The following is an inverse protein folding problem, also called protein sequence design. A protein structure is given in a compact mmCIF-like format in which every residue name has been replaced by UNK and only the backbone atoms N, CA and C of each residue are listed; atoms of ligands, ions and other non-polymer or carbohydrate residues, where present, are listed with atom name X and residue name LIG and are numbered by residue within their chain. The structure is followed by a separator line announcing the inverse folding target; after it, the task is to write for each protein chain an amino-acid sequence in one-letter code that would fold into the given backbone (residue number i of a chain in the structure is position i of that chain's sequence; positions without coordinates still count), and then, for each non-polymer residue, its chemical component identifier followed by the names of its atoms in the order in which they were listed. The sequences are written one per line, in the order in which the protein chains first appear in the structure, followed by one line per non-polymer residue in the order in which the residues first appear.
data_IF_297347550270
#
_entry.id   IF_297347550270
#
_cell.length_a   1.000
_cell.length_b   1.000
_cell.length_c   1.000
_cell.angle_alpha   90.00
_cell.angle_beta   90.00
_cell.angle_gamma   90.00
#
_symmetry.space_group_name_H-M   'P 1'
#
loop_
_entity.id
_entity.type
_entity.pdbx_description
1 polymer ?
#
# COMPACT_ATOMS: atom_id res chain seq x y z
N UNK A 1 -19.71 -16.99 6.42
CA UNK A 1 -20.20 -15.58 5.55
C UNK A 1 -21.99 -15.84 5.34
N UNK A 2 -22.22 -15.14 4.83
CA UNK A 2 -23.62 -14.90 4.68
C UNK A 2 -24.14 -15.56 3.34
N UNK A 3 -23.15 -16.96 2.40
CA UNK A 3 -23.34 -17.24 1.54
C UNK A 3 -25.02 -17.90 1.15
N UNK A 4 -25.50 -18.35 2.24
CA UNK A 4 -26.96 -19.12 1.35
C UNK A 4 -27.86 -17.44 1.52
N UNK A 5 -28.22 -16.44 2.06
CA UNK A 5 -28.74 -14.83 1.59
C UNK A 5 -27.62 -14.36 0.09
N UNK A 6 -26.60 -14.93 0.10
CA UNK A 6 -25.81 -14.27 -1.80
C UNK A 6 -26.75 -15.47 -2.15
N UNK A 7 -26.39 -16.35 -2.40
CA UNK A 7 -27.19 -17.34 -3.28
C UNK A 7 -28.62 -17.06 -3.23
N UNK A 8 -28.98 -16.81 -2.40
CA UNK A 8 -30.80 -16.63 -2.55
C UNK A 8 -31.05 -15.05 -3.62
N UNK A 9 -30.47 -14.27 -2.83
CA UNK A 9 -30.21 -12.71 -3.64
C UNK A 9 -30.11 -13.03 -5.46
N UNK A 10 -28.72 -13.71 -5.85
CA UNK A 10 -28.09 -14.32 -7.16
C UNK A 10 -29.24 -15.03 -7.91
N UNK A 11 -30.39 -15.71 -7.28
CA UNK A 11 -31.57 -16.34 -8.17
C UNK A 11 -32.17 -15.15 -8.92
N UNK A 12 -32.22 -13.82 -8.50
CA UNK A 12 -32.87 -12.68 -8.94
C UNK A 12 -32.12 -11.75 -9.80
N UNK A 13 -30.75 -11.98 -9.72
CA UNK A 13 -29.83 -10.58 -10.02
C UNK A 13 -29.60 -11.56 -12.12
N UNK A 14 -29.43 -10.85 -12.29
CA UNK A 14 -28.95 -11.19 -14.10
C UNK A 14 -27.86 -10.58 -14.65
N UNK A 15 -27.48 -8.87 -14.27
CA UNK A 15 -26.98 -8.11 -14.12
C UNK A 15 -26.09 -7.79 -12.93
N UNK A 16 -24.77 -8.35 -12.38
CA UNK A 16 -23.81 -7.54 -11.03
C UNK A 16 -23.12 -6.41 -11.61
N UNK A 17 -23.24 -5.86 -10.83
CA UNK A 17 -21.96 -4.18 -11.02
C UNK A 17 -20.95 -4.44 -10.03
N UNK A 18 -19.69 -5.03 -10.19
CA UNK A 18 -18.81 -4.70 -9.03
C UNK A 18 -17.56 -3.63 -9.32
N UNK A 19 -17.79 -2.51 -8.11
CA UNK A 19 -17.24 -1.52 -8.00
C UNK A 19 -15.97 -1.72 -6.70
N UNK A 20 -14.53 -0.80 -7.11
CA UNK A 20 -13.72 -1.00 -6.06
C UNK A 20 -13.46 0.32 -5.87
N UNK A 21 -13.21 0.54 -4.96
CA UNK A 21 -12.19 2.11 -4.37
C UNK A 21 -11.72 2.81 -5.52
N UNK A 22 -11.81 4.16 -5.53
CA UNK A 22 -10.54 4.73 -6.45
C UNK A 22 -9.24 4.66 -6.36
N UNK A 23 -8.65 4.49 -7.72
CA UNK A 23 -7.12 3.91 -7.26
C UNK A 23 -6.86 2.83 -7.42
N UNK A 24 -7.78 1.72 -7.07
CA UNK A 24 -7.83 0.40 -7.00
C UNK A 24 -6.22 -0.05 -6.95
N UNK A 25 -5.99 -0.46 -5.08
CA UNK A 25 -4.85 -1.36 -5.22
C UNK A 25 -4.98 -2.59 -5.82
N UNK A 26 -4.01 -3.60 -5.18
CA UNK A 26 -3.79 -5.02 -5.71
C UNK A 26 -4.33 -5.74 -5.26
N UNK A 27 -5.16 -5.63 -3.92
CA UNK A 27 -6.09 -6.50 -3.50
C UNK A 27 -7.86 -5.67 -3.93
N UNK A 28 -7.88 -4.76 -4.19
CA UNK A 28 -9.23 -4.23 -4.48
C UNK A 28 -9.11 -4.54 -5.80
N UNK A 29 -8.40 -4.59 -6.62
CA UNK A 29 -8.54 -5.01 -8.43
C UNK A 29 -8.37 -6.51 -8.20
N UNK A 30 -7.70 -7.41 -7.70
CA UNK A 30 -8.03 -8.96 -7.54
C UNK A 30 -9.03 -9.43 -7.44
N UNK A 31 -9.76 -8.79 -6.48
CA UNK A 31 -10.92 -9.34 -5.65
C UNK A 31 -11.79 -8.49 -6.41
N UNK A 32 -11.84 -7.49 -7.07
CA UNK A 32 -13.19 -6.93 -8.25
C UNK A 32 -12.90 -8.23 -9.49
N UNK A 33 -11.80 -8.45 -9.88
CA UNK A 33 -11.60 -9.46 -10.99
C UNK A 33 -12.52 -10.50 -10.84
N UNK A 34 -11.85 -11.44 -8.88
CA UNK A 34 -12.27 -12.42 -8.65
C UNK A 34 -13.79 -12.37 -8.66
N UNK A 35 -14.19 -11.78 -8.21
CA UNK A 35 -15.79 -11.35 -8.11
C UNK A 35 -16.37 -11.06 -9.36
N UNK A 36 -15.71 -10.74 -10.45
CA UNK A 36 -17.03 -10.42 -11.52
C UNK A 36 -16.62 -11.97 -12.08
N UNK A 37 -15.90 -12.96 -11.99
CA UNK A 37 -15.41 -13.80 -12.72
C UNK A 37 -16.29 -14.98 -11.88
N UNK A 38 -16.37 -15.01 -10.71
CA UNK A 38 -17.52 -15.58 -9.81
C UNK A 38 -18.85 -15.56 -10.37
N UNK A 39 -19.15 -14.40 -10.51
CA UNK A 39 -20.49 -13.81 -11.10
C UNK A 39 -20.76 -14.54 -12.84
N UNK A 40 -19.87 -14.63 -13.47
CA UNK A 40 -19.81 -15.30 -14.67
C UNK A 40 -19.79 -16.41 -14.88
N UNK A 41 -19.28 -17.18 -13.49
CA UNK A 41 -19.21 -18.62 -13.78
C UNK A 41 -20.75 -19.20 -12.92
N UNK A 42 -21.22 -18.34 -12.09
CA UNK A 42 -22.59 -18.79 -12.55
C UNK A 42 -23.95 -18.07 -13.06
N UNK A 43 -23.22 -17.90 -14.10
CA UNK A 43 -24.25 -17.04 -15.04
C UNK A 43 -24.40 -16.64 -15.42
N UNK A 44 -24.40 -14.88 -14.64
CA UNK A 44 -24.74 -13.72 -14.22
C UNK A 44 -23.54 -13.17 -15.48
N UNK A 45 -24.87 -11.40 -15.86
CA UNK A 45 -23.54 -10.51 -16.37
C UNK A 45 -23.09 -9.88 -15.17
N UNK A 46 -21.42 -9.94 -15.44
CA UNK A 46 -20.90 -9.11 -14.52
C UNK A 46 -19.96 -7.44 -15.44
N UNK A 47 -19.86 -6.74 -14.60
CA UNK A 47 -18.97 -5.60 -15.19
C UNK A 47 -18.37 -5.06 -13.92
N UNK A 48 -17.08 -5.13 -14.18
CA UNK A 48 -16.16 -4.41 -13.14
C UNK A 48 -15.66 -3.09 -13.41
N UNK A 49 -16.36 -2.28 -12.01
CA UNK A 49 -16.17 -0.73 -12.40
C UNK A 49 -14.45 -0.38 -11.26
N UNK A 50 -13.54 0.61 -11.74
CA UNK A 50 -12.81 1.02 -11.10
C UNK A 50 -12.39 2.41 -11.36
N UNK A 51 -13.24 3.53 -10.02
CA UNK A 51 -13.40 4.70 -10.16
C UNK A 51 -11.82 5.35 -10.45
N UNK A 52 -11.29 6.26 -11.29
CA UNK A 52 -10.37 7.04 -11.86
C UNK A 52 -8.99 5.74 -12.19
N UNK A 53 -9.22 4.27 -12.01
CA UNK A 53 -8.75 3.62 -12.68
C UNK A 53 -7.59 2.51 -11.32
N UNK A 54 -6.78 1.68 -12.16
CA UNK A 54 -6.51 1.14 -10.74
C UNK A 54 -5.06 1.48 -10.97
N UNK A 55 -4.09 1.75 -9.39
CA UNK A 55 -2.72 2.34 -9.50
C UNK A 55 -2.35 2.01 -10.22
N UNK A 56 -0.90 2.27 -10.36
CA UNK A 56 0.51 2.56 -10.72
C UNK A 56 1.15 0.79 -10.64
N UNK A 57 1.02 0.98 -9.23
CA UNK A 57 1.26 -0.54 -9.01
C UNK A 57 1.14 -1.85 -9.74
N UNK A 58 0.04 -1.92 -9.28
CA UNK A 58 -1.29 -2.83 -10.40
C UNK A 58 -0.98 -2.68 -11.84
N UNK A 59 -0.84 -1.62 -12.28
CA UNK A 59 -0.65 -2.00 -13.69
C UNK A 59 0.62 -2.44 -14.03
N UNK A 60 1.85 -2.14 -13.15
CA UNK A 60 3.14 -2.75 -13.16
C UNK A 60 2.90 -4.43 -13.30
N UNK A 61 2.07 -4.87 -12.04
CA UNK A 61 2.17 -6.23 -12.35
C UNK A 61 1.65 -6.97 -13.29
N UNK A 62 0.47 -6.10 -13.68
CA UNK A 62 -0.77 -7.01 -14.84
C UNK A 62 0.80 -6.27 -15.80
N UNK A 63 1.54 -5.84 -16.59
CA UNK A 63 2.33 -5.70 -17.63
C UNK A 63 3.59 -6.84 -17.07
N UNK A 64 4.08 -6.83 -15.98
CA UNK A 64 4.96 -7.97 -16.48
C UNK A 64 4.20 -9.49 -15.77
N UNK A 65 3.35 -9.68 -15.87
CA UNK A 65 2.91 -10.90 -15.66
C UNK A 65 2.17 -11.23 -17.02
N UNK A 66 1.96 -10.34 -17.79
CA UNK A 66 1.38 -10.38 -19.55
C UNK A 66 0.42 -10.60 -19.15
N UNK A 67 -1.10 -9.93 -17.94
CA UNK A 67 -1.99 -10.17 -17.78
C UNK A 67 -2.78 -9.03 -18.18
N UNK A 68 -4.19 -8.71 -19.29
CA UNK A 68 -4.67 -8.05 -19.61
C UNK A 68 -5.76 -7.09 -18.52
N UNK A 69 -5.84 -6.06 -18.37
CA UNK A 69 -6.73 -5.12 -17.82
C UNK A 69 -7.86 -5.27 -18.05
N UNK A 70 -8.61 -5.67 -16.81
CA UNK A 70 -10.32 -5.62 -16.91
C UNK A 70 -10.72 -4.76 -16.23
N UNK A 71 -11.32 -3.79 -16.69
CA UNK A 71 -12.36 -2.87 -15.93
C UNK A 71 -13.20 -1.82 -17.11
N UNK A 72 -13.68 -1.43 -16.78
CA UNK A 72 -14.99 -0.66 -17.42
C UNK A 72 -15.40 0.48 -17.00
N UNK A 73 -15.77 1.18 -17.36
CA UNK A 73 -16.02 3.18 -17.33
C UNK A 73 -17.41 3.32 -16.16
N UNK A 74 -18.44 2.28 -16.28
CA UNK A 74 -19.45 2.27 -15.67
C UNK A 74 -20.01 0.65 -15.78
N UNK A 75 -21.52 0.87 -14.88
CA UNK A 75 -22.54 -0.22 -15.07
C UNK A 75 -23.62 -0.05 -16.06
N UNK A 76 -24.32 -0.35 -16.80
CA UNK A 76 -25.53 -0.15 -17.46
C UNK A 76 -26.42 -1.38 -16.65
N UNK A 77 -27.34 -1.06 -16.15
CA UNK A 77 -28.69 -1.10 -15.98
C UNK A 77 -28.52 -2.23 -14.84
N UNK A 78 -27.66 -2.31 -13.86
CA UNK A 78 -27.24 -3.61 -12.97
C UNK A 78 -28.38 -3.86 -11.70
N UNK A 79 -28.59 -5.06 -11.86
CA UNK A 79 -29.87 -5.39 -11.17
C UNK A 79 -29.23 -5.77 -9.12
N UNK A 80 -27.66 -5.84 -9.16
CA UNK A 80 -27.19 -5.63 -7.87
C UNK A 80 -25.63 -5.20 -7.94
N UNK A 81 -25.13 -4.87 -6.72
CA UNK A 81 -24.17 -3.79 -6.66
C UNK A 81 -23.41 -4.83 -5.75
N UNK A 82 -22.38 -4.89 -5.89
CA UNK A 82 -21.04 -5.55 -5.19
C UNK A 82 -19.82 -4.58 -4.82
N UNK A 83 -19.81 -3.95 -3.52
CA UNK A 83 -18.69 -2.95 -3.22
C UNK A 83 -17.60 -3.93 -2.28
N UNK A 84 -16.39 -3.46 -3.30
CA UNK A 84 -15.14 -4.86 -3.08
C UNK A 84 -14.10 -3.47 -2.32
N UNK A 85 -13.70 -3.57 -1.16
CA UNK A 85 -12.96 -3.20 -0.29
C UNK A 85 -13.21 -1.47 -0.38
N UNK A 86 -14.10 -1.20 -0.17
CA UNK A 86 -15.15 -0.20 -0.01
C UNK A 86 -15.43 0.19 1.46
N UNK A 87 -15.12 0.71 2.34
CA UNK A 87 -15.83 0.85 3.61
C UNK A 87 -16.64 2.37 3.86
N UNK A 88 -16.51 3.24 2.76
CA UNK A 88 -17.30 3.66 3.21
C UNK A 88 -17.75 4.57 1.30
N UNK A 89 -18.82 5.41 1.38
CA UNK A 89 -19.57 5.92 0.57
C UNK A 89 -18.50 6.66 -0.61
N UNK A 90 -17.94 7.75 0.63
CA UNK A 90 -16.46 8.58 -0.22
C UNK A 90 -15.71 8.29 -1.13
N UNK A 91 -15.57 6.64 -1.23
CA UNK A 91 -13.97 6.07 -1.39
C UNK A 91 -15.08 6.00 -3.18
N UNK A 92 -16.51 6.03 -3.49
CA UNK A 92 -17.31 5.36 -4.92
C UNK A 92 -17.04 6.44 -5.62
N UNK A 93 -16.96 8.24 -5.21
CA UNK A 93 -16.85 9.57 -6.13
C UNK A 93 -18.19 9.24 -6.51
N UNK A 94 -18.57 9.07 -7.83
CA UNK A 94 -19.66 9.84 -8.96
C UNK A 94 -20.80 8.34 -8.96
N UNK A 95 -19.82 6.87 -8.77
CA UNK A 95 -20.88 5.92 -8.69
C UNK A 95 -21.35 5.63 -7.37
N UNK A 96 -21.51 6.65 -6.10
CA UNK A 96 -22.25 6.75 -4.90
C UNK A 96 -23.27 6.75 -5.43
N UNK A 97 -24.41 7.42 -6.66
CA UNK A 97 -25.73 7.38 -7.12
C UNK A 97 -26.03 6.58 -7.66
N UNK A 98 -25.27 5.45 -8.68
CA UNK A 98 -25.38 4.24 -8.98
C UNK A 98 -26.15 2.87 -8.34
N UNK A 99 -25.34 2.89 -6.69
CA UNK A 99 -25.73 1.82 -5.58
C UNK A 99 -27.57 2.33 -5.37
N UNK A 100 -27.76 3.53 -4.93
CA UNK A 100 -28.76 3.80 -5.11
C UNK A 100 -29.99 3.10 -3.91
N UNK A 101 -30.69 2.50 -4.59
CA UNK A 101 -31.83 1.53 -3.82
C UNK A 101 -31.23 0.00 -3.85
N UNK A 102 -30.95 -0.11 -4.71
CA UNK A 102 -30.22 -1.48 -5.23
C UNK A 102 -29.66 -2.49 -4.03
N UNK A 103 -29.76 -3.76 -4.46
CA UNK A 103 -29.48 -4.44 -3.08
C UNK A 103 -27.43 -4.06 -3.56
N UNK A 104 -27.54 -4.18 -2.28
CA UNK A 104 -25.78 -4.60 -1.79
C UNK A 104 -25.59 -5.70 -1.25
N UNK A 105 -24.08 -6.04 -1.80
CA UNK A 105 -23.17 -7.21 -1.55
C UNK A 105 -21.85 -6.41 -1.47
N UNK A 106 -21.43 -6.75 0.14
CA UNK A 106 -20.08 -5.95 0.65
C UNK A 106 -19.18 -7.34 0.79
N UNK A 107 -17.98 -7.27 -0.13
CA UNK A 107 -16.55 -7.91 0.52
C UNK A 107 -15.55 -6.84 1.00
N UNK A 108 -15.37 -7.29 2.31
CA UNK A 108 -14.76 -5.98 2.61
C UNK A 108 -13.72 -6.37 3.91
N UNK A 109 -12.53 -6.45 4.00
CA UNK A 109 -11.76 -7.05 5.51
C UNK A 109 -11.64 -5.81 6.36
N UNK A 110 -12.56 -4.75 6.68
CA UNK A 110 -12.24 -3.10 7.38
C UNK A 110 -13.42 -3.48 8.57
N UNK A 111 -12.94 -2.98 9.38
CA UNK A 111 -14.23 -2.84 10.99
C UNK A 111 -15.32 -2.13 10.73
N UNK A 112 -15.06 -0.87 9.97
CA UNK A 112 -15.74 0.31 9.95
C UNK A 112 -16.46 0.50 8.61
N UNK A 113 -17.75 0.88 9.00
CA UNK A 113 -18.33 0.88 7.25
C UNK A 113 -19.72 1.89 7.48
N UNK A 114 -19.60 3.01 6.68
CA UNK A 114 -20.98 3.34 6.42
C UNK A 114 -22.05 2.96 5.72
N UNK A 115 -21.73 1.78 5.10
CA UNK A 115 -22.82 0.90 3.87
C UNK A 115 -23.36 0.04 4.73
N UNK A 116 -24.61 0.01 4.40
CA UNK A 116 -25.36 -0.85 4.92
C UNK A 116 -25.39 -2.03 3.76
N UNK A 117 -25.22 -3.42 4.08
CA UNK A 117 -25.79 -4.17 2.69
C UNK A 117 -26.88 -5.23 3.09
N UNK A 118 -27.20 -5.31 1.49
CA UNK A 118 -27.68 -6.27 2.10
C UNK A 118 -27.58 -8.04 1.72
N UNK A 119 -26.16 -8.13 1.71
CA UNK A 119 -25.15 -9.14 2.14
C UNK A 119 -24.24 -8.88 2.71
N UNK A 120 -23.43 -9.58 3.77
CA UNK A 120 -22.33 -9.39 4.02
C UNK A 120 -20.90 -10.14 4.02
N UNK A 121 -20.52 -9.98 2.95
CA UNK A 121 -19.03 -10.91 2.99
C UNK A 121 -17.89 -10.45 3.69
N UNK A 122 -18.23 -10.39 4.75
CA UNK A 122 -16.95 -9.43 5.30
C UNK A 122 -16.43 -10.05 6.85
N UNK A 123 -15.08 -10.28 7.24
CA UNK A 123 -14.20 -11.03 7.73
C UNK A 123 -12.93 -9.99 8.31
N UNK A 124 -13.37 -8.90 9.51
CA UNK A 124 -12.22 -8.03 9.99
C UNK A 124 -10.99 -9.08 10.56
N UNK A 125 -10.96 -10.24 10.81
CA UNK A 125 -9.44 -10.65 11.04
C UNK A 125 -8.32 -11.47 9.64
N UNK A 126 -9.58 -11.57 8.69
CA UNK A 126 -8.88 -11.45 6.98
C UNK A 126 -7.96 -10.51 6.90
N UNK A 127 -6.65 -11.10 6.57
CA UNK A 127 -5.45 -9.90 5.77
C UNK A 127 -5.82 -9.50 4.53
N UNK A 128 -6.91 -9.85 4.04
CA UNK A 128 -7.19 -9.14 2.68
C UNK A 128 -8.60 -9.39 2.12
N UNK A 129 -9.25 -8.62 1.40
CA UNK A 129 -10.52 -9.03 0.47
C UNK A 129 -10.31 -10.22 -0.52
N UNK A 130 -8.99 -10.21 -0.97
CA UNK A 130 -8.57 -11.47 -2.16
C UNK A 130 -8.72 -12.80 -0.98
N UNK A 131 -8.38 -12.95 0.28
CA UNK A 131 -8.73 -13.71 1.04
C UNK A 131 -10.10 -14.21 1.43
N UNK A 132 -10.60 -13.44 1.56
CA UNK A 132 -12.09 -13.21 2.12
C UNK A 132 -12.75 -14.27 -0.04
N UNK A 133 -12.93 -13.62 -0.80
CA UNK A 133 -13.27 -14.28 -2.30
C UNK A 133 -12.71 -15.59 -2.45
N UNK A 134 -11.99 -15.93 -2.20
CA UNK A 134 -10.63 -17.26 -2.34
C UNK A 134 -11.27 -17.79 -1.44
N UNK A 135 -11.77 -18.26 -0.11
CA UNK A 135 -12.68 -18.65 0.81
C UNK A 135 -14.32 -18.76 0.55
N UNK A 136 -14.73 -17.68 -0.48
CA UNK A 136 -15.87 -17.95 -1.02
C UNK A 136 -16.16 -19.22 -2.40
N UNK A 137 -14.92 -18.66 -3.08
CA UNK A 137 -15.04 -19.94 -4.09
C UNK A 137 -14.86 -21.22 -3.56
N UNK A 138 -14.11 -21.10 -2.58
CA UNK A 138 -13.48 -22.88 -2.25
C UNK A 138 -15.45 -23.29 -1.49
N UNK A 139 -15.70 -22.57 -0.55
CA UNK A 139 -17.23 -22.57 -0.29
C UNK A 139 -18.35 -23.26 -0.74
N UNK A 140 -17.77 -22.34 -2.12
CA UNK A 140 -18.84 -22.68 -3.21
C UNK A 140 -18.47 -23.98 -4.28
N UNK A 141 -17.37 -24.46 -3.87
CA UNK A 141 -17.25 -26.11 -5.08
C UNK A 141 -16.61 -24.66 -6.35
N UNK A 142 -16.09 -23.81 -6.37
CA UNK A 142 -16.05 -23.32 -7.75
C UNK A 142 -14.67 -22.79 -7.54
N UNK A 143 -13.69 -23.19 -8.75
CA UNK A 143 -12.62 -22.57 -9.10
C UNK A 143 -12.05 -21.62 -9.92
N UNK A 144 -11.34 -20.57 -9.47
CA UNK A 144 -11.20 -19.69 -10.17
C UNK A 144 -10.00 -20.01 -11.11
N UNK A 145 -10.07 -19.62 -12.33
CA UNK A 145 -8.94 -18.87 -13.41
C UNK A 145 -7.51 -19.27 -13.17
N UNK A 146 -6.65 -19.33 -13.61
CA UNK A 146 -5.50 -19.68 -13.25
C UNK A 146 -5.11 -18.01 -13.40
N UNK A 147 -5.45 -16.96 -14.18
CA UNK A 147 -5.38 -15.85 -14.10
C UNK A 147 -6.21 -14.91 -12.82
N UNK A 148 -7.19 -15.09 -12.01
CA UNK A 148 -7.73 -14.79 -11.19
C UNK A 148 -7.12 -15.93 -10.31
N UNK A 149 -6.40 -16.50 -9.65
CA UNK A 149 -5.61 -17.26 -9.00
C UNK A 149 -4.31 -16.66 -8.76
N UNK A 150 -3.77 -16.31 -9.84
CA UNK A 150 -2.50 -15.01 -9.69
C UNK A 150 -2.76 -13.90 -9.23
N UNK A 151 -4.06 -12.96 -9.76
CA UNK A 151 -3.94 -11.95 -9.05
C UNK A 151 -4.45 -11.78 -7.46
N UNK A 152 -5.28 -12.76 -7.31
CA UNK A 152 -5.76 -13.25 -5.68
C UNK A 152 -4.49 -13.37 -4.78
N UNK A 153 -3.47 -14.01 -5.21
CA UNK A 153 -2.40 -13.89 -4.60
C UNK A 153 -1.12 -13.13 -4.52
N UNK A 154 -1.21 -12.24 -5.56
CA UNK A 154 -0.93 -10.84 -5.55
C UNK A 154 -1.75 -9.88 -4.47
N UNK A 155 -2.56 -9.77 -4.27
CA UNK A 155 -4.16 -8.95 -3.48
C UNK A 155 -3.30 -9.53 -2.06
N UNK A 156 -3.45 -10.84 -1.37
CA UNK A 156 -3.46 -11.72 -0.38
C UNK A 156 -1.89 -10.77 0.05
N UNK A 157 -0.78 -11.17 -0.83
CA UNK A 157 0.62 -10.39 -0.29
C UNK A 157 0.77 -9.21 -0.37
N UNK A 158 0.31 -8.00 -0.90
CA UNK A 158 -0.01 -6.88 -1.01
C UNK A 158 -0.47 -6.64 0.42
N UNK A 159 -1.62 -6.72 1.32
CA UNK A 159 -2.35 -6.42 2.02
C UNK A 159 -2.16 -7.25 3.29
N UNK A 160 -1.69 -8.36 3.21
CA UNK A 160 -0.54 -9.08 4.57
C UNK A 160 0.66 -8.56 4.40
N UNK A 161 0.95 -7.74 4.10
CA UNK A 161 1.79 -7.35 4.66
C UNK A 161 3.10 -8.14 3.62
N UNK A 162 3.22 -8.74 2.74
CA UNK A 162 4.33 -9.74 2.58
C UNK A 162 4.43 -11.19 3.27
N UNK A 163 3.04 -11.22 3.73
CA UNK A 163 3.13 -12.14 4.74
C UNK A 163 3.12 -12.01 6.64
N UNK A 164 3.40 -10.97 6.40
CA UNK A 164 4.10 -10.21 8.00
C UNK A 164 2.79 -10.17 8.80
N UNK A 165 1.36 -10.51 8.47
CA UNK A 165 0.63 -10.73 9.28
C UNK A 165 -0.66 -11.65 8.86
N UNK A 166 -0.16 -12.68 7.95
CA UNK A 166 -0.76 -13.84 8.15
C UNK A 166 -1.47 -14.51 9.01
N UNK A 167 -2.55 -15.29 8.99
CA UNK A 167 -2.79 -15.98 10.00
C UNK A 167 -2.71 -17.40 9.14
N UNK A 168 -3.04 -18.68 9.50
CA UNK A 168 -3.54 -20.35 9.23
C UNK A 168 -3.97 -20.19 7.86
N UNK A 169 -5.53 -19.52 8.21
CA UNK A 169 -6.05 -19.47 7.01
C UNK A 169 -5.84 -19.11 5.70
N UNK A 170 -4.62 -17.84 5.97
CA UNK A 170 -3.78 -16.99 4.72
C UNK A 170 -3.41 -18.28 3.89
N UNK A 171 -2.75 -18.74 4.55
CA UNK A 171 -1.75 -19.97 4.02
C UNK A 171 -2.29 -21.03 3.51
N UNK A 172 -3.17 -21.78 3.97
CA UNK A 172 -4.18 -22.38 3.24
C UNK A 172 -4.90 -21.96 1.61
N UNK A 173 -5.40 -20.53 2.19
CA UNK A 173 -5.77 -20.10 0.77
C UNK A 173 -5.04 -19.99 -0.34
N UNK A 174 -3.19 -19.41 -0.10
CA UNK A 174 -2.36 -19.50 -0.55
C UNK A 174 -1.97 -20.59 -1.17
N UNK A 175 -1.86 -21.79 -0.42
CA UNK A 175 -1.26 -22.99 -1.10
C UNK A 175 -2.73 -23.66 -2.04
N UNK A 176 -3.52 -23.19 -1.85
CA UNK A 176 -4.88 -23.33 -2.42
C UNK A 176 -4.85 -22.43 -4.23
N UNK A 177 -4.39 -21.73 -4.17
CA UNK A 177 -4.37 -20.86 -5.04
C UNK A 177 -3.19 -20.81 -5.72
N UNK A 178 -2.39 -21.57 -5.24
CA UNK A 178 -0.59 -21.64 -5.78
C UNK A 178 -0.79 -22.77 -6.76
N UNK A 179 -1.46 -23.78 -6.55
CA UNK A 179 -2.06 -25.06 -7.30
C UNK A 179 -2.98 -24.25 -8.72
N UNK A 180 -3.74 -23.29 -8.57
CA UNK A 180 -4.60 -23.21 -9.71
C UNK A 180 -3.91 -21.94 -10.13
N UNK A 181 -2.60 -21.34 -9.94
CA UNK A 181 -2.06 -20.28 -10.90
C UNK A 181 -1.30 -20.76 -11.86
N UNK A 182 -1.20 -21.55 -11.76
CA UNK A 182 -0.39 -22.19 -12.73
C UNK A 182 1.35 -21.47 -13.10
N UNK A 183 1.92 -20.78 -12.49
CA UNK A 183 2.85 -19.65 -12.19
C UNK A 183 3.83 -19.96 -10.85
N UNK A 184 4.93 -19.60 -11.27
CA UNK A 184 5.88 -19.97 -9.88
C UNK A 184 5.66 -18.63 -9.17
N UNK A 185 5.55 -18.93 -7.84
CA UNK A 185 5.32 -18.58 -6.41
C UNK A 185 6.63 -17.02 -6.76
N UNK A 186 7.63 -17.43 -7.45
CA UNK A 186 8.83 -16.18 -7.14
C UNK A 186 8.36 -15.23 -8.56
N UNK A 187 7.65 -15.25 -9.58
CA UNK A 187 7.38 -14.90 -10.75
C UNK A 187 6.31 -13.75 -10.22
N UNK A 188 5.46 -14.12 -9.38
CA UNK A 188 4.15 -13.57 -8.77
C UNK A 188 4.94 -12.31 -7.32
N UNK A 189 5.66 -12.84 -6.67
CA UNK A 189 6.61 -11.82 -5.78
C UNK A 189 7.33 -10.84 -6.65
N UNK A 190 7.94 -11.65 -7.37
CA UNK A 190 8.97 -10.47 -8.21
C UNK A 190 8.03 -9.80 -9.31
N UNK A 191 6.78 -9.85 -9.75
CA UNK A 191 6.16 -9.13 -10.59
C UNK A 191 5.37 -8.06 -9.66
N UNK A 192 5.35 -8.06 -8.00
CA UNK A 192 4.99 -7.14 -7.00
C UNK A 192 6.46 -6.14 -6.91
N UNK A 193 7.44 -6.43 -7.26
CA UNK A 193 9.10 -5.24 -6.87
C UNK A 193 8.73 -4.35 -7.91
N UNK A 194 9.17 -3.38 -7.17
CA UNK A 194 8.88 -2.19 -7.81
C UNK A 194 10.22 -1.92 -8.40
N UNK A 195 11.22 -2.13 -9.75
CA UNK A 195 12.31 -2.22 -10.27
C UNK A 195 12.86 -0.38 -9.63
N UNK A 196 14.01 -1.05 -9.01
CA UNK A 196 14.67 0.60 -8.27
C UNK A 196 15.25 0.72 -9.95
N UNK A 197 15.27 2.08 -10.93
CA UNK A 197 15.62 2.34 -11.91
C UNK A 197 16.86 2.30 -11.64
N UNK A 198 17.66 3.02 -12.69
CA UNK A 198 19.21 2.80 -12.55
C UNK A 198 19.73 4.12 -12.14
N UNK A 199 19.31 5.30 -12.33
CA UNK A 199 19.24 6.44 -11.46
C UNK A 199 19.31 7.07 -10.50
N UNK A 200 17.92 5.80 -9.79
CA UNK A 200 17.66 5.46 -8.34
C UNK A 200 18.94 4.60 -8.10
N UNK A 201 19.67 3.50 -8.02
CA UNK A 201 20.58 2.78 -8.10
C UNK A 201 21.80 3.99 -7.58
N UNK A 202 21.80 4.48 -8.61
CA UNK A 202 22.74 5.22 -8.34
C UNK A 202 22.85 6.62 -7.56
N UNK A 203 21.66 7.09 -6.99
CA UNK A 203 21.50 7.90 -5.75
C UNK A 203 21.57 6.52 -4.61
N UNK A 204 21.03 5.93 -4.93
CA UNK A 204 21.35 5.19 -3.17
C UNK A 204 23.36 4.98 -3.00
N UNK A 205 23.75 4.35 -4.22
CA UNK A 205 25.06 4.16 -3.99
C UNK A 205 25.88 5.11 -3.46
N UNK A 206 25.81 6.25 -4.44
CA UNK A 206 26.53 7.79 -3.99
C UNK A 206 26.37 8.48 -2.58
N UNK A 207 24.81 8.10 -2.08
CA UNK A 207 24.38 8.44 -0.88
C UNK A 207 24.89 7.66 0.01
N UNK A 208 24.91 5.85 0.17
CA UNK A 208 25.65 5.51 1.29
C UNK A 208 27.37 5.86 0.90
N UNK A 209 27.94 5.82 0.66
CA UNK A 209 29.32 5.98 0.18
C UNK A 209 29.40 7.51 1.19
N UNK A 210 28.34 9.00 0.76
CA UNK A 210 28.94 9.75 1.27
C UNK A 210 28.05 9.80 3.08
N UNK A 211 27.65 8.79 3.54
CA UNK A 211 27.04 8.73 4.73
C UNK A 211 27.93 8.73 5.75
N UNK A 212 27.56 9.80 6.32
CA UNK A 212 28.07 9.96 8.47
C UNK A 212 27.55 9.44 9.36
N UNK A 213 27.75 8.61 10.08
CA UNK A 213 27.21 7.94 10.77
C UNK A 213 27.80 8.41 12.63
N UNK A 214 26.67 8.45 13.28
CA UNK A 214 26.82 9.22 14.63
C UNK A 214 26.13 7.90 15.13
N UNK A 215 26.90 8.05 16.53
CA UNK A 215 26.41 7.33 17.81
C UNK A 215 25.79 7.91 19.09
N UNK A 216 24.29 7.93 19.45
CA UNK A 216 23.66 8.39 20.58
C UNK A 216 23.27 7.78 21.42
N UNK A 217 24.25 6.94 22.33
CA UNK A 217 23.92 6.30 23.16
C UNK A 217 24.35 4.86 23.10
N UNK A 218 22.81 3.82 22.56
CA UNK A 218 23.05 2.73 21.74
C UNK A 218 22.01 3.30 19.91
N UNK A 219 21.64 4.08 20.06
CA UNK A 219 20.96 4.73 18.74
C UNK A 219 22.24 4.87 17.59
N UNK A 220 22.34 4.92 16.40
CA UNK A 220 22.89 5.43 15.32
C UNK A 220 22.16 6.44 14.71
N UNK A 221 22.80 7.43 14.05
CA UNK A 221 22.30 8.31 13.61
C UNK A 221 23.06 8.63 12.36
N UNK A 222 22.10 8.60 10.93
CA UNK A 222 23.24 8.20 9.67
C UNK A 222 22.80 9.63 8.96
N UNK A 223 23.90 10.61 8.75
CA UNK A 223 23.51 11.89 7.89
C UNK A 223 23.61 11.22 6.49
N UNK A 224 23.35 11.91 5.24
CA UNK A 224 23.55 11.27 3.89
C UNK A 224 22.85 12.72 3.08
N UNK A 225 23.58 12.75 1.87
CA UNK A 225 23.12 13.58 0.60
C UNK A 225 22.96 13.03 -0.41
N UNK A 226 22.21 13.75 -1.21
CA UNK A 226 21.69 12.83 -2.59
C UNK A 226 21.02 14.10 -3.45
N UNK A 227 20.80 14.26 -5.09
CA UNK A 227 20.60 14.78 -5.74
C UNK A 227 19.04 14.49 -6.05
N UNK A 228 18.63 13.20 -6.08
CA UNK A 228 16.89 12.87 -5.92
C UNK A 228 16.77 11.46 -5.22
N UNK A 229 15.57 11.10 -5.12
CA UNK A 229 15.37 9.59 -3.93
C UNK A 229 16.11 9.75 -2.66
N UNK A 230 15.43 10.56 -1.78
CA UNK A 230 16.03 10.98 -0.44
C UNK A 230 15.53 9.67 0.16
N UNK A 231 14.23 9.48 0.57
CA UNK A 231 13.49 8.53 0.72
C UNK A 231 13.76 6.78 0.60
N UNK A 232 14.17 6.60 -0.72
CA UNK A 232 14.92 5.72 -1.06
C UNK A 232 16.14 5.41 0.13
N UNK A 233 16.71 6.25 -0.51
CA UNK A 233 18.30 6.19 0.32
C UNK A 233 17.97 5.72 2.44
N UNK A 234 17.20 6.96 2.63
CA UNK A 234 17.10 6.74 4.03
C UNK A 234 16.53 5.49 4.44
N UNK A 235 15.43 4.58 3.95
CA UNK A 235 14.98 3.17 3.59
C UNK A 235 15.85 2.38 3.89
N UNK A 236 17.17 2.29 2.72
CA UNK A 236 18.10 1.58 2.86
C UNK A 236 19.08 1.94 3.69
N UNK A 237 19.62 2.73 4.47
CA UNK A 237 20.18 3.23 5.69
C UNK A 237 19.88 2.81 6.87
N UNK A 238 18.12 2.85 7.05
CA UNK A 238 17.60 1.97 8.27
C UNK A 238 17.45 0.87 8.51
N UNK A 239 17.64 0.23 6.98
CA UNK A 239 17.91 -1.44 7.37
C UNK A 239 19.46 -1.96 7.03
N UNK A 240 20.19 -1.02 6.90
CA UNK A 240 21.31 -1.29 7.20
C UNK A 240 21.82 -0.89 8.30
N UNK A 241 21.12 -0.55 9.22
CA UNK A 241 21.35 -0.71 10.74
C UNK A 241 21.15 0.83 11.75
N UNK A 242 21.02 1.50 10.63
CA UNK A 242 20.55 3.00 11.60
C UNK A 242 19.19 3.39 12.04
N UNK A 243 19.47 3.68 13.37
CA UNK A 243 17.41 4.02 14.10
C UNK A 243 16.84 5.40 13.88
N UNK A 244 18.22 6.18 12.97
CA UNK A 244 17.19 7.50 12.79
C UNK A 244 18.67 7.55 10.91
N UNK A 245 17.91 7.94 10.01
CA UNK A 245 18.32 8.47 8.77
C UNK A 245 17.76 9.60 8.35
N UNK A 246 19.01 10.63 7.77
CA UNK A 246 18.23 11.88 7.47
C UNK A 246 18.98 12.60 6.52
N UNK A 247 18.22 12.47 5.41
CA UNK A 247 19.15 12.75 3.81
C UNK A 247 18.47 13.89 3.53
N UNK A 248 19.59 14.98 3.09
CA UNK A 248 19.33 15.81 2.27
C UNK A 248 19.27 16.38 0.71
N UNK A 249 18.64 16.94 0.30
CA UNK A 249 19.14 17.22 -1.27
C UNK A 249 18.64 18.73 -1.62
N UNK A 250 19.51 18.86 -2.64
CA UNK A 250 19.43 20.42 -3.47
C UNK A 250 18.37 20.54 -4.75
N UNK A 251 17.92 21.28 -4.65
CA UNK A 251 17.07 21.45 -6.25
C UNK A 251 17.13 23.06 -6.70
N UNK A 252 17.65 23.44 -7.47
CA UNK A 252 17.32 24.67 -7.84
C UNK A 252 17.72 25.87 -6.13
N UNK A 253 16.74 26.41 -6.20
CA UNK A 253 16.59 27.47 -4.75
C UNK A 253 15.87 26.35 -3.30
N UNK A 254 15.84 25.79 -3.46
CA UNK A 254 15.19 24.34 -2.64
C UNK A 254 15.53 23.63 -1.62
N UNK A 255 16.36 23.92 -0.55
CA UNK A 255 16.93 22.29 0.34
C UNK A 255 15.69 21.72 0.87
N UNK A 256 15.82 20.78 0.56
CA UNK A 256 15.12 19.03 1.04
C UNK A 256 15.92 19.00 1.94
N UNK A 257 15.33 18.44 3.08
CA UNK A 257 15.31 17.76 3.87
C UNK A 257 14.39 16.43 4.23
N UNK A 258 14.81 14.88 4.12
CA UNK A 258 14.26 13.99 4.62
C UNK A 258 14.20 13.02 5.66
N UNK A 259 13.46 12.58 6.72
CA UNK A 259 14.22 12.13 7.39
C UNK A 259 13.44 10.30 8.45
N UNK A 260 13.77 9.71 8.34
CA UNK A 260 13.03 8.42 8.35
C UNK A 260 13.57 7.62 9.76
N UNK A 261 12.75 6.76 10.67
CA UNK A 261 13.11 6.31 11.82
C UNK A 261 12.73 4.54 11.94
N UNK A 262 13.25 3.88 12.55
CA UNK A 262 13.05 2.32 13.17
C UNK A 262 11.78 2.92 14.14
N UNK A 263 10.98 1.78 14.26
CA UNK A 263 9.92 1.73 15.50
C UNK A 263 10.63 1.94 16.89
N UNK A 264 11.76 1.35 16.92
CA UNK A 264 12.55 1.27 18.45
C UNK A 264 12.99 2.53 18.89
N UNK A 265 13.40 3.30 18.01
CA UNK A 265 13.54 4.87 18.35
C UNK A 265 12.31 5.79 17.96
N UNK A 266 11.40 5.40 17.50
CA UNK A 266 10.09 6.08 17.14
C UNK A 266 9.10 6.40 18.47
N UNK A 267 9.47 5.00 19.21
CA UNK A 267 9.02 5.25 20.74
C UNK A 267 9.37 5.66 21.99
N UNK A 268 10.32 6.55 21.06
CA UNK A 268 10.94 7.64 22.40
C UNK A 268 11.34 9.25 21.83
N UNK A 269 11.19 9.45 20.35
CA UNK A 269 11.26 10.85 19.96
C UNK A 269 10.27 11.02 18.67
N UNK A 270 9.76 11.41 18.34
CA UNK A 270 9.00 11.93 17.15
C UNK A 270 9.69 12.87 15.97
N UNK A 271 10.00 12.45 14.49
CA UNK A 271 10.53 13.14 13.42
C UNK A 271 9.60 13.65 13.32
N UNK A 272 8.20 14.17 13.25
CA UNK A 272 7.02 15.14 13.12
C UNK A 272 7.63 16.28 13.46
N UNK A 273 7.54 15.87 15.30
CA UNK A 273 8.01 17.40 16.24
C UNK A 273 9.37 17.56 15.77
N UNK A 274 10.43 17.18 15.45
CA UNK A 274 11.92 17.63 15.06
C UNK A 274 11.82 18.23 13.99
N UNK A 275 10.91 17.80 13.12
CA UNK A 275 10.92 18.59 11.82
C UNK A 275 10.09 19.64 11.75
N UNK A 276 8.75 19.65 12.04
CA UNK A 276 8.17 21.12 12.33
C UNK A 276 8.80 21.88 13.35
N UNK A 277 10.12 21.61 14.48
CA UNK A 277 11.09 22.83 14.83
C UNK A 277 11.61 23.24 14.10
N UNK A 278 12.28 22.21 13.34
CA UNK A 278 13.36 22.74 11.73
C UNK A 278 12.49 23.80 11.35
N UNK A 279 11.09 23.40 10.56
CA UNK A 279 10.71 24.16 9.42
C UNK A 279 10.66 25.85 9.79
N UNK A 280 9.86 25.61 11.41
CA UNK A 280 10.09 26.78 12.81
C UNK A 280 10.88 28.03 12.36
N UNK A 281 12.28 26.59 12.47
CA UNK A 281 13.78 27.61 12.44
C UNK A 281 14.09 27.87 11.44
N UNK A 282 13.95 27.38 10.43
CA UNK A 282 14.73 27.70 8.92
C UNK A 282 13.39 28.32 8.25
N UNK A 283 12.55 28.46 8.38
CA UNK A 283 11.37 29.26 8.11
C UNK A 283 10.63 28.45 6.81
N UNK A 284 10.56 27.28 6.80
CA UNK A 284 10.53 26.49 6.01
C UNK A 284 8.97 25.68 6.17
N UNK A 285 8.58 24.84 5.06
CA UNK A 285 7.67 24.24 5.15
C UNK A 285 7.92 22.83 5.65
N UNK A 286 7.42 22.15 6.67
CA UNK A 286 7.56 20.59 7.14
C UNK A 286 6.47 19.78 7.92
N UNK A 287 6.63 18.93 7.91
CA UNK A 287 5.74 17.58 8.45
C UNK A 287 6.16 16.34 8.23
N UNK A 288 5.06 15.28 9.22
CA UNK A 288 5.12 13.91 9.14
C UNK A 288 4.72 13.26 9.79
N UNK A 289 4.92 11.91 10.08
CA UNK A 289 4.22 11.22 10.99
C UNK A 289 5.90 10.81 11.68
N UNK A 290 5.86 10.14 12.97
CA UNK A 290 6.88 9.76 14.31
C UNK A 290 7.86 9.33 13.17
N UNK A 291 7.49 8.35 12.35
CA UNK A 291 9.11 7.53 11.72
C UNK A 291 9.43 8.04 10.13
N UNK A 292 8.26 9.23 9.67
CA UNK A 292 8.54 9.50 8.40
C UNK A 292 8.12 10.89 8.25
N UNK A 293 9.36 12.08 8.15
CA UNK A 293 9.10 13.44 8.07
C UNK A 293 9.64 14.03 7.18
N UNK A 294 9.25 15.05 5.92
CA UNK A 294 10.05 15.83 5.23
C UNK A 294 10.13 17.07 5.56
N UNK A 295 10.76 18.27 4.51
CA UNK A 295 11.17 19.27 5.18
C UNK A 295 11.65 20.08 3.91
N UNK A 296 11.17 21.18 3.41
CA UNK A 296 11.12 22.16 2.27
C UNK A 296 11.78 23.26 2.86
N UNK A 297 13.12 23.90 2.46
CA UNK A 297 13.40 25.31 3.00
C UNK A 297 13.66 25.81 1.77
N UNK A 298 12.53 27.22 1.48
CA UNK A 298 13.30 27.78 0.20
C UNK A 298 14.24 28.67 0.13
N UNK A 299 15.52 28.20 0.34
CA UNK A 299 16.34 29.21 0.64
C UNK A 299 17.49 28.33 0.03
N UNK A 300 18.91 29.20 -0.27
CA UNK A 300 20.01 28.48 -0.62
C UNK A 300 21.22 28.45 0.91
N UNK A 301 20.79 27.01 1.04
CA UNK A 301 21.41 26.76 2.47
C UNK A 301 22.66 25.39 2.26
N UNK A 302 23.59 25.53 2.89
CA UNK A 302 24.42 24.58 3.20
C UNK A 302 23.58 23.09 3.57
N UNK A 303 23.98 21.97 2.60
CA UNK A 303 22.98 20.97 3.18
C UNK A 303 23.45 19.90 4.39
N UNK A 304 24.37 20.52 4.53
CA UNK A 304 25.88 19.87 6.21
C UNK A 304 25.08 20.92 7.20
N UNK A 305 25.13 22.22 6.69
CA UNK A 305 23.86 22.72 7.80
C UNK A 305 23.17 22.55 8.57
N UNK A 306 22.32 21.86 7.25
CA UNK A 306 20.49 21.42 7.99
C UNK A 306 20.97 20.13 8.45
N UNK A 307 21.38 19.43 7.94
CA UNK A 307 21.89 18.13 8.22
C UNK A 307 22.30 17.81 10.07
N UNK A 308 23.37 18.77 10.30
CA UNK A 308 23.65 19.16 11.72
C UNK A 308 22.33 19.28 12.87
N UNK A 309 21.97 20.49 11.84
CA UNK A 309 20.50 21.28 12.95
C UNK A 309 19.95 20.21 12.99
N UNK A 310 19.47 19.13 12.46
CA UNK A 310 18.59 18.22 12.58
C UNK A 310 19.01 17.33 13.82
N UNK A 311 20.24 16.81 13.27
CA UNK A 311 20.76 16.00 14.30
C UNK A 311 21.22 16.18 15.67
N UNK A 312 21.69 18.02 16.07
CA UNK A 312 21.29 18.51 16.93
C UNK A 312 19.92 18.29 17.84
N UNK A 313 18.94 18.72 16.82
CA UNK A 313 17.13 18.76 17.71
C UNK A 313 17.00 16.73 17.66
N UNK A 314 17.47 15.95 17.15
CA UNK A 314 17.38 14.24 17.64
C UNK A 314 18.04 14.43 19.01
N UNK A 315 19.59 15.07 19.20
CA UNK A 315 20.67 14.78 19.93
C UNK A 315 19.78 15.66 21.57
N UNK A 316 18.92 16.90 21.31
CA UNK A 316 18.35 17.58 22.44
C UNK A 316 16.72 16.72 22.66
N UNK A 317 16.46 16.25 21.94
CA UNK A 317 14.72 15.42 22.43
C UNK A 317 15.63 14.15 22.83
N UNK A 318 16.74 13.45 22.76
CA UNK A 318 17.20 12.24 23.35
C UNK A 318 17.97 12.63 24.64
N UNK A 319 18.22 14.22 24.79
CA UNK A 319 19.25 14.16 26.12
C UNK A 319 20.68 13.49 25.58
N UNK A 320 20.90 13.38 24.44
CA UNK A 320 22.46 12.23 24.48
C UNK A 320 22.86 13.35 23.29
N UNK A 321 24.13 13.45 23.37
CA UNK A 321 25.37 13.36 22.17
C UNK A 321 25.79 12.72 22.02
N UNK A 322 25.76 13.04 20.19
CA UNK A 322 25.58 12.12 19.20
C UNK A 322 27.60 12.07 18.76
N UNK A 323 28.48 10.95 18.80
CA UNK A 323 29.56 10.88 18.25
C UNK A 323 30.04 10.66 17.17
N UNK A 324 30.33 10.89 16.19
CA UNK A 324 30.63 10.41 15.38
C UNK A 324 31.57 8.89 15.10
N UNK A 325 31.01 7.90 14.29
CA UNK A 325 31.75 6.75 14.48
C UNK A 325 32.64 6.66 13.05
N UNK A 326 32.08 7.22 11.87
CA UNK A 326 33.09 7.08 10.41
C UNK A 326 33.77 8.53 10.55
N UNK A 327 35.16 8.42 9.87
CA UNK A 327 36.03 9.32 9.49
C UNK A 327 35.81 10.01 8.62
#
# INVERSE_FOLDING_TARGET
YQLEKLKELLRNTQRACVITHRHADLDAYACGVAVSELMTRLGLDATLVIPEGPSHNVKSFLTRLGINYQGSEGCVDADTIFLVDVSTYAQLNEFRDEVGYKPVVIVDHHEVRNVVPTVSLVDPNATSCSEIIAQVFRELGIEPSSEVATLLIGGVLSDSGRLNRARPETFEVLAWLLRLAGRDYRDIVNAMTEEVTFPERMARIKGILRTRAYRAGDYIVCLSNVNAYESSLADILIKSGCDIALVASEHDEEVRLFGRSNRRIAEKISLAEIFNDLARYFNGEGGGHSMAAALSIKARIDLMTVLIKALNSVEQKLGIKALRITD
#
